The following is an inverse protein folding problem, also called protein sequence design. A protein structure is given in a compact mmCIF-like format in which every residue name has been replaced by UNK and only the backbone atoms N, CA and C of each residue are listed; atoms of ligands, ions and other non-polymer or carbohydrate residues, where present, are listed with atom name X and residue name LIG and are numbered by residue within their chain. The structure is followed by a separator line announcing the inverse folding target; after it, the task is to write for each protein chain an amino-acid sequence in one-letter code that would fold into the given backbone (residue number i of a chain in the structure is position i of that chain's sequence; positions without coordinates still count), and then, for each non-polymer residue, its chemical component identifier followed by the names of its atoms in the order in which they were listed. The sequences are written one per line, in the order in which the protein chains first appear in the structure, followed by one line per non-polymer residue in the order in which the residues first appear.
data_IF_482006468107
#
_entry.id   IF_482006468107
#
_cell.length_a   1.000
_cell.length_b   1.000
_cell.length_c   1.000
_cell.angle_alpha   90.00
_cell.angle_beta   90.00
_cell.angle_gamma   90.00
#
_symmetry.space_group_name_H-M   'P 1'
#
loop_
_entity.id
_entity.type
_entity.pdbx_description
1 polymer ?
#
# COMPACT_ATOMS: atom_id res chain seq x y z
N UNK A 1 -6.87 -13.32 5.11
CA UNK A 1 -5.24 -13.00 5.52
C UNK A 1 -5.36 -11.42 5.11
N UNK A 2 -4.68 -11.67 3.01
CA UNK A 2 -4.51 -10.29 2.33
C UNK A 2 -5.98 -9.36 2.34
N UNK A 3 -6.72 -9.85 2.37
CA UNK A 3 -7.99 -9.09 2.32
C UNK A 3 -8.27 -8.03 3.27
N UNK A 4 -8.18 -7.77 4.53
CA UNK A 4 -7.73 -7.20 5.98
C UNK A 4 -7.09 -5.65 5.48
N UNK A 5 -5.59 -6.60 4.72
CA UNK A 5 -4.68 -5.54 5.11
C UNK A 5 -4.92 -4.77 3.74
N UNK A 6 -5.42 -4.84 2.60
CA UNK A 6 -5.68 -3.70 1.42
C UNK A 6 -7.11 -2.78 1.98
N UNK A 7 -8.01 -3.59 2.76
CA UNK A 7 -8.49 -2.42 3.58
C UNK A 7 -8.12 -1.48 4.59
N UNK A 8 -7.38 -2.01 5.27
CA UNK A 8 -6.16 -1.46 7.04
C UNK A 8 -5.77 -0.27 6.06
N UNK A 9 -4.65 -0.38 4.44
CA UNK A 9 -4.29 0.53 3.56
C UNK A 9 -5.12 1.76 2.99
N UNK A 10 -5.89 1.15 2.61
CA UNK A 10 -7.22 2.40 1.89
C UNK A 10 -7.68 3.28 3.39
N UNK A 11 -7.44 2.25 4.34
CA UNK A 11 -7.75 4.01 5.51
C UNK A 11 -6.91 5.07 5.70
N UNK A 12 -5.74 4.50 5.34
CA UNK A 12 -4.76 5.66 5.43
C UNK A 12 -3.70 6.10 4.06
N UNK A 13 -4.76 6.21 3.15
CA UNK A 13 -4.18 6.15 1.62
C UNK A 13 -4.33 7.71 1.22
N UNK A 14 -4.61 8.58 2.14
CA UNK A 14 -5.15 9.83 2.83
C UNK A 14 -5.58 10.89 1.00
N UNK A 15 -5.35 12.17 0.79
CA UNK A 15 -6.69 12.69 -0.28
C UNK A 15 -5.95 12.05 -1.29
N UNK A 16 -4.89 11.84 -2.08
CA UNK A 16 -4.32 11.00 -3.22
C UNK A 16 -5.38 9.85 -3.70
N UNK A 17 -5.80 9.05 -2.44
CA UNK A 17 -6.10 7.98 -2.55
C UNK A 17 -5.20 6.80 -3.34
N UNK A 18 -4.26 6.62 -3.81
CA UNK A 18 -3.35 5.69 -4.50
C UNK A 18 -3.70 4.11 -4.89
N UNK A 19 -4.51 3.74 -3.90
CA UNK A 19 -5.20 2.49 -3.49
C UNK A 19 -6.85 2.47 -4.19
N UNK A 20 -7.10 3.27 -3.80
CA UNK A 20 -8.23 3.33 -4.23
C UNK A 20 -8.37 3.75 -5.48
N UNK A 21 -7.31 4.40 -6.50
CA UNK A 21 -7.57 5.00 -7.53
C UNK A 21 -6.62 4.19 -8.62
N UNK A 22 -6.03 2.79 -7.99
CA UNK A 22 -5.29 1.81 -9.14
C UNK A 22 -5.84 1.51 -10.24
N UNK A 23 -4.86 2.14 -11.13
CA UNK A 23 -5.19 2.15 -12.71
C UNK A 23 -3.93 1.06 -13.83
N UNK A 24 -4.69 0.82 -14.84
CA UNK A 24 -3.55 -0.07 -15.67
C UNK A 24 -2.93 1.15 -15.81
N UNK A 25 -0.97 0.35 -16.18
CA UNK A 25 0.04 1.11 -16.39
C UNK A 25 0.56 1.56 -14.91
N UNK A 26 0.05 1.29 -13.77
CA UNK A 26 1.13 1.61 -12.82
C UNK A 26 1.77 0.42 -12.09
N UNK A 27 2.42 0.11 -11.38
CA UNK A 27 3.25 -0.69 -11.03
C UNK A 27 3.30 -0.77 -9.30
N UNK A 28 3.36 -2.48 -8.97
CA UNK A 28 2.85 -2.24 -7.51
C UNK A 28 4.11 -3.43 -7.27
N UNK A 29 4.95 -2.59 -5.97
CA UNK A 29 5.69 -3.74 -5.30
C UNK A 29 5.07 -4.41 -3.76
N UNK A 30 4.81 -5.34 -4.15
CA UNK A 30 4.24 -6.32 -2.63
C UNK A 30 6.05 -6.58 -1.68
N UNK A 31 6.05 -6.36 -0.41
CA UNK A 31 6.65 -7.08 -0.40
C UNK A 31 5.76 -7.80 1.16
N UNK A 32 5.75 -9.08 1.56
CA UNK A 32 5.06 -10.07 2.54
C UNK A 32 5.99 -10.18 4.15
N UNK A 33 5.62 -10.25 5.02
CA UNK A 33 5.57 -10.44 5.99
C UNK A 33 6.07 -11.97 6.45
N UNK A 34 6.59 -12.24 6.88
CA UNK A 34 7.07 -13.84 7.76
C UNK A 34 5.31 -14.93 8.06
N UNK A 35 4.22 -14.18 8.08
CA UNK A 35 2.32 -14.71 8.48
C UNK A 35 2.04 -14.40 7.49
N UNK A 36 2.62 -14.10 6.00
CA UNK A 36 2.09 -13.60 4.75
C UNK A 36 0.74 -12.18 4.88
N UNK A 37 1.23 -11.47 5.58
CA UNK A 37 1.04 -10.11 5.78
C UNK A 37 1.68 -9.26 4.80
N UNK A 38 0.80 -8.35 4.29
CA UNK A 38 1.99 -6.97 3.62
C UNK A 38 2.73 -6.25 4.82
N UNK A 39 4.00 -6.49 4.77
CA UNK A 39 4.72 -5.32 5.85
C UNK A 39 5.17 -4.37 4.86
N UNK A 40 5.00 -4.71 3.52
CA UNK A 40 5.24 -3.46 2.37
C UNK A 40 4.69 -2.93 1.21
N UNK A 41 3.80 -2.23 0.66
CA UNK A 41 3.69 -1.70 -0.36
C UNK A 41 3.96 -0.48 -0.95
N UNK A 42 4.60 -0.50 -2.47
CA UNK A 42 4.84 0.64 -2.44
C UNK A 42 4.20 0.38 -4.20
N UNK A 43 3.51 1.70 -4.57
CA UNK A 43 2.80 1.74 -5.74
C UNK A 43 3.78 2.54 -6.65
N UNK A 44 4.08 3.19 -7.47
CA UNK A 44 4.42 4.20 -8.65
C UNK A 44 3.14 4.25 -9.89
N UNK A 45 2.78 5.66 -9.43
CA UNK A 45 2.00 5.93 -10.35
C UNK A 45 2.27 6.16 -12.18
N UNK A 46 1.59 6.40 -12.96
CA UNK A 46 2.13 6.71 -14.48
C UNK A 46 3.13 7.77 -14.73
N UNK A 47 3.03 9.00 -13.99
CA UNK A 47 4.19 9.99 -14.00
C UNK A 47 5.82 9.80 -13.37
N UNK A 48 5.81 8.16 -12.29
CA UNK A 48 7.01 8.55 -11.41
C UNK A 48 6.73 8.03 -10.41
N UNK A 49 6.28 8.88 -9.84
CA UNK A 49 5.87 9.27 -8.13
C UNK A 49 5.52 7.98 -7.63
N UNK A 50 6.61 7.74 -6.51
CA UNK A 50 6.14 6.19 -5.81
C UNK A 50 5.12 6.94 -4.24
N UNK A 51 4.81 6.06 -3.90
CA UNK A 51 4.24 5.72 -2.49
C UNK A 51 3.94 4.85 -1.56
N UNK A 52 4.70 4.97 -0.70
CA UNK A 52 4.83 3.44 0.34
C UNK A 52 3.97 3.58 1.15
N UNK A 53 3.65 2.42 1.37
CA UNK A 53 2.69 1.76 2.24
C UNK A 53 3.72 1.19 3.67
N UNK A 54 3.74 1.36 4.89
CA UNK A 54 4.95 0.73 5.53
C UNK A 54 3.83 -0.06 6.69
N UNK A 55 3.53 -1.41 7.15
CA UNK A 55 2.81 -2.02 7.92
C UNK A 55 3.77 -1.90 8.98
N UNK A 56 3.09 -1.12 10.57
CA UNK A 56 3.68 -1.61 11.59
C UNK A 56 3.73 -2.38 12.46
N UNK A 57 3.94 -2.13 13.88
CA UNK A 57 3.84 -3.66 14.41
C UNK A 57 2.17 -3.44 15.49
N UNK A 58 1.45 -2.57 15.40
CA UNK A 58 0.16 -2.39 15.79
C UNK A 58 -1.10 -2.88 14.50
N UNK A 59 0.01 -3.20 13.45
CA UNK A 59 -0.81 -3.65 12.16
C UNK A 59 -1.84 -2.68 11.67
N UNK A 60 -1.59 -1.30 11.97
CA UNK A 60 -1.78 -0.35 10.96
C UNK A 60 -0.81 -0.01 10.17
N UNK A 61 -1.21 0.81 9.20
CA UNK A 61 0.23 1.27 7.94
C UNK A 61 0.47 2.73 8.35
N UNK A 62 1.71 2.99 7.81
CA UNK A 62 1.88 4.56 7.72
C UNK A 62 2.18 4.77 5.86
N UNK A 63 1.82 5.60 5.47
CA UNK A 63 2.25 6.10 4.41
C UNK A 63 3.66 7.17 4.32
N UNK A 64 4.21 6.97 3.13
CA UNK A 64 5.23 7.86 2.95
C UNK A 64 4.82 8.13 1.68
N UNK A 65 5.65 9.52 1.03
CA UNK A 65 5.54 9.90 -0.51
C UNK A 65 7.05 9.67 -0.84
#
# INVERSE_FOLDING_TARGET
MLVNDAFTMAKSEGPQKPLSQLRAGQTIRLQRGSQGEVSMLEVTDNTGTVITFTRLSDGSYYRTP
#
